data_IF_106640281006
#
_entry.id   IF_106640281006
#
_cell.length_a   1.000
_cell.length_b   1.000
_cell.length_c   1.000
_cell.angle_alpha   90.00
_cell.angle_beta   90.00
_cell.angle_gamma   90.00
#
_symmetry.space_group_name_H-M   'P 1'
#
loop_
_entity.id
_entity.type
_entity.pdbx_description
1 polymer ?
#
# COMPACT_ATOMS: atom_id res chain seq x y z
N UNK A 1 -1.79 3.67 -36.39
CA UNK A 1 -1.68 2.67 -36.09
C UNK A 1 -2.56 2.94 -34.37
N UNK A 2 -3.38 2.14 -33.84
CA UNK A 2 -3.87 2.74 -33.06
C UNK A 2 -3.43 1.50 -31.54
N UNK A 3 -2.61 2.28 -30.60
CA UNK A 3 -2.17 1.19 -29.24
C UNK A 3 -3.55 1.30 -28.07
N UNK A 4 -3.42 -0.03 -27.95
CA UNK A 4 -4.80 -0.19 -27.02
C UNK A 4 -3.92 0.03 -25.26
N UNK A 5 -4.93 0.63 -25.03
CA UNK A 5 -4.55 0.88 -23.43
C UNK A 5 -3.47 -0.25 -22.74
N UNK A 6 -3.55 -1.10 -22.40
CA UNK A 6 -3.10 -2.35 -21.97
C UNK A 6 -1.85 -2.57 -22.21
N UNK A 7 -1.61 -2.32 -23.54
CA UNK A 7 -0.23 -2.51 -23.99
C UNK A 7 0.76 -1.27 -24.01
N UNK A 8 0.61 -0.47 -23.69
CA UNK A 8 1.80 1.02 -23.19
C UNK A 8 2.71 0.35 -22.48
N UNK A 9 2.15 0.09 -20.87
CA UNK A 9 3.33 -0.66 -20.45
C UNK A 9 4.05 -1.65 -20.63
N UNK A 10 3.69 -2.25 -21.83
CA UNK A 10 4.62 -3.38 -21.80
C UNK A 10 5.78 -2.72 -24.07
N UNK A 11 5.45 -1.99 -23.78
CA UNK A 11 5.53 -1.15 -24.68
C UNK A 11 6.52 -0.26 -24.80
N UNK A 12 6.35 0.41 -23.17
CA UNK A 12 6.92 1.46 -22.78
C UNK A 12 8.21 0.49 -22.24
N UNK A 13 8.24 -0.76 -21.71
CA UNK A 13 9.58 -1.39 -21.12
C UNK A 13 10.34 -2.34 -22.82
N UNK A 14 9.59 -2.02 -23.72
CA UNK A 14 10.68 -2.54 -24.62
C UNK A 14 11.02 -1.48 -25.67
N UNK A 15 10.69 -0.42 -25.65
CA UNK A 15 11.61 1.03 -25.37
C UNK A 15 12.96 0.20 -24.89
N UNK A 16 14.11 1.09 -25.48
CA UNK A 16 15.25 1.15 -24.23
C UNK A 16 15.54 2.26 -23.42
N UNK A 17 15.45 2.00 -22.40
CA UNK A 17 15.93 3.31 -21.75
C UNK A 17 16.81 4.37 -21.60
N UNK A 18 17.46 3.68 -23.00
CA UNK A 18 18.47 4.61 -23.80
C UNK A 18 18.35 5.03 -24.94
N UNK A 19 17.65 5.61 -25.58
CA UNK A 19 17.19 6.12 -27.27
C UNK A 19 18.55 6.65 -27.83
N UNK A 20 19.12 5.81 -29.15
CA UNK A 20 19.68 6.57 -29.93
C UNK A 20 19.19 8.14 -30.47
N UNK A 21 20.34 8.85 -30.49
CA UNK A 21 19.86 9.95 -31.51
C UNK A 21 19.10 9.91 -32.62
N UNK A 22 19.24 8.74 -33.14
CA UNK A 22 18.44 8.51 -34.59
C UNK A 22 17.26 8.58 -34.14
N UNK A 23 16.97 7.16 -33.31
CA UNK A 23 15.82 6.60 -33.02
C UNK A 23 14.82 8.31 -32.07
N UNK A 24 15.73 9.08 -31.26
CA UNK A 24 15.12 10.28 -30.73
C UNK A 24 14.47 10.91 -32.10
N UNK A 25 14.75 11.23 -33.31
CA UNK A 25 14.39 11.95 -34.28
C UNK A 25 13.50 11.22 -35.15
N UNK A 26 12.95 10.12 -34.62
CA UNK A 26 12.20 9.09 -35.14
C UNK A 26 12.60 8.55 -36.61
N UNK A 27 13.78 8.96 -37.35
CA UNK A 27 14.69 8.21 -37.77
C UNK A 27 14.53 6.64 -38.19
N UNK A 28 15.05 5.89 -36.83
CA UNK A 28 15.14 4.39 -36.85
C UNK A 28 13.73 3.88 -35.81
N UNK A 29 13.74 3.23 -35.65
CA UNK A 29 12.88 2.50 -34.37
C UNK A 29 13.46 2.18 -33.19
N UNK A 30 12.53 2.63 -32.38
CA UNK A 30 12.85 2.75 -30.99
C UNK A 30 13.28 0.80 -30.89
N UNK A 31 12.24 0.12 -31.04
CA UNK A 31 12.27 -1.14 -30.55
C UNK A 31 13.64 -2.38 -31.24
N UNK A 32 13.60 -1.89 -32.56
CA UNK A 32 14.67 -2.75 -33.54
C UNK A 32 15.78 -2.13 -33.81
N UNK A 33 15.77 -0.77 -33.72
CA UNK A 33 16.88 -0.02 -34.23
C UNK A 33 17.00 0.04 -35.74
N UNK A 34 15.97 -0.66 -36.34
CA UNK A 34 15.67 -0.52 -37.73
C UNK A 34 15.73 0.92 -38.36
N UNK A 35 16.09 1.38 -39.54
CA UNK A 35 15.83 2.58 -40.11
C UNK A 35 14.26 2.60 -40.43
N UNK A 36 13.34 3.42 -40.53
CA UNK A 36 12.15 3.72 -40.82
C UNK A 36 11.83 3.34 -42.63
N UNK A 37 11.79 2.55 -43.71
CA UNK A 37 11.75 2.22 -45.02
C UNK A 37 10.46 3.45 -45.33
N UNK A 38 11.00 3.53 -46.22
CA UNK A 38 9.83 4.77 -47.45
C UNK A 38 8.77 4.29 -47.33
N UNK A 39 8.32 3.08 -46.86
CA UNK A 39 6.74 2.41 -47.17
C UNK A 39 6.64 2.30 -45.80
N UNK A 40 6.86 2.23 -44.62
CA UNK A 40 6.56 1.85 -43.70
C UNK A 40 6.83 3.12 -42.49
N UNK A 41 5.65 4.01 -42.17
CA UNK A 41 5.69 5.12 -41.44
C UNK A 41 5.76 5.00 -39.96
N UNK A 42 7.09 6.09 -39.13
CA UNK A 42 7.00 5.78 -38.00
C UNK A 42 5.44 5.99 -37.05
N UNK A 43 5.28 5.29 -36.11
CA UNK A 43 4.20 5.74 -35.30
C UNK A 43 4.71 5.70 -34.00
N UNK A 44 4.44 7.16 -33.75
CA UNK A 44 4.66 8.05 -32.27
C UNK A 44 3.91 7.41 -31.16
N UNK A 45 5.27 7.25 -30.58
CA UNK A 45 5.10 6.13 -29.10
C UNK A 45 5.11 7.33 -27.70
N UNK A 46 5.20 8.69 -28.33
CA UNK A 46 4.89 9.76 -27.09
C UNK A 46 3.05 10.38 -27.65
N UNK A 47 3.24 11.16 -26.72
CA UNK A 47 1.89 11.84 -27.12
C UNK A 47 1.49 13.33 -27.65
N UNK A 48 2.53 13.68 -28.29
CA UNK A 48 3.01 14.46 -29.45
C UNK A 48 3.43 13.54 -30.75
N UNK A 49 2.86 13.77 -32.24
CA UNK A 49 2.99 12.99 -32.93
C UNK A 49 4.26 13.54 -33.79
N UNK A 50 5.11 14.53 -33.42
CA UNK A 50 5.36 15.59 -34.39
C UNK A 50 7.31 15.49 -33.43
N UNK A 51 7.22 14.88 -31.72
CA UNK A 51 8.39 14.36 -31.07
C UNK A 51 8.74 13.33 -30.34
N UNK A 52 9.59 12.97 -30.04
CA UNK A 52 10.26 11.64 -29.29
C UNK A 52 10.16 10.29 -30.15
N UNK A 53 9.99 9.40 -29.27
CA UNK A 53 10.34 8.16 -29.94
C UNK A 53 9.67 7.01 -30.65
N UNK A 54 9.57 6.82 -31.83
CA UNK A 54 8.53 6.35 -32.62
C UNK A 54 9.11 4.83 -32.44
N UNK A 55 8.35 3.98 -33.00
CA UNK A 55 7.64 2.38 -33.08
C UNK A 55 7.90 1.98 -34.46
N UNK A 56 8.27 0.80 -35.12
CA UNK A 56 7.79 0.41 -36.61
C UNK A 56 6.38 -0.23 -36.40
N UNK A 57 5.53 -0.90 -37.11
CA UNK A 57 4.62 -1.52 -37.15
C UNK A 57 4.66 -2.61 -36.88
N UNK A 58 5.70 -3.74 -37.15
CA UNK A 58 5.83 -4.78 -37.10
C UNK A 58 6.50 -5.11 -35.62
N UNK A 59 7.03 -4.86 -35.17
CA UNK A 59 7.37 -4.40 -33.45
C UNK A 59 6.47 -4.38 -32.70
N UNK A 60 5.89 -3.46 -33.16
CA UNK A 60 4.68 -2.59 -32.37
C UNK A 60 3.27 -4.15 -32.31
N UNK A 61 2.70 -4.44 -33.11
CA UNK A 61 2.01 -5.89 -33.74
C UNK A 61 2.48 -6.65 -32.48
N UNK A 62 3.89 -6.92 -32.96
CA UNK A 62 4.23 -7.98 -32.20
C UNK A 62 4.09 -7.58 -29.98
N UNK A 63 4.32 -6.70 -29.94
CA UNK A 63 4.59 -5.78 -28.18
C UNK A 63 3.00 -5.79 -27.80
N UNK A 64 1.93 -5.27 -28.81
CA UNK A 64 0.44 -5.40 -28.61
C UNK A 64 -0.05 -7.33 -28.00
N UNK A 65 0.50 -7.89 -29.00
CA UNK A 65 0.03 -9.42 -29.01
C UNK A 65 0.58 -10.11 -27.85
N UNK A 66 2.30 -9.65 -27.14
CA UNK A 66 3.00 -10.22 -26.07
C UNK A 66 2.18 -9.45 -24.77
N UNK A 67 1.61 -8.49 -24.81
CA UNK A 67 0.67 -7.58 -23.49
C UNK A 67 -0.66 -8.03 -23.73
N UNK A 68 -1.37 -8.21 -24.63
CA UNK A 68 -2.62 -9.49 -24.49
C UNK A 68 -2.44 -10.65 -23.53
N UNK A 69 -1.15 -11.05 -24.10
CA UNK A 69 -0.91 -12.69 -23.84
C UNK A 69 -0.65 -12.66 -22.05
N UNK A 70 0.01 -11.70 -21.47
CA UNK A 70 0.30 -11.29 -20.84
C UNK A 70 -0.52 -11.02 -19.27
N UNK A 71 -1.48 -9.86 -19.98
CA UNK A 71 -2.52 -9.84 -19.27
C UNK A 71 -3.54 -11.06 -19.49
N UNK A 72 -3.63 -11.78 -20.17
CA UNK A 72 -5.06 -12.82 -20.65
C UNK A 72 -4.43 -14.03 -19.20
N UNK A 73 -3.13 -14.04 -19.16
CA UNK A 73 -2.51 -15.19 -18.21
C UNK A 73 -2.02 -14.57 -16.70
N UNK A 74 -2.20 -12.77 -16.57
CA UNK A 74 -2.13 -12.35 -15.41
C UNK A 74 -4.12 -12.47 -14.83
N UNK A 75 -5.12 -12.39 -15.61
CA UNK A 75 -6.22 -12.30 -15.48
C UNK A 75 -6.61 -14.49 -14.99
N UNK A 76 -5.88 -15.17 -15.79
CA UNK A 76 -6.01 -16.62 -15.65
C UNK A 76 -5.52 -16.63 -14.35
N UNK A 77 -3.96 -16.22 -13.62
CA UNK A 77 -3.59 -16.15 -12.52
C UNK A 77 -4.35 -15.39 -10.95
N UNK A 78 -4.49 -14.37 -11.32
CA UNK A 78 -5.92 -13.78 -10.64
C UNK A 78 -7.08 -14.25 -10.14
N UNK A 79 -7.78 -15.10 -11.46
CA UNK A 79 -8.70 -15.97 -11.50
C UNK A 79 -8.77 -17.51 -10.79
N UNK A 80 -7.51 -18.03 -10.41
CA UNK A 80 -7.04 -19.15 -9.77
C UNK A 80 -6.63 -18.67 -8.48
N UNK A 81 -6.04 -17.59 -8.12
CA UNK A 81 -6.08 -16.97 -6.85
C UNK A 81 -7.32 -16.88 -5.93
N UNK A 82 -8.22 -16.08 -6.71
CA UNK A 82 -9.58 -15.65 -6.09
C UNK A 82 -10.16 -17.15 -6.23
N UNK A 83 -9.97 -18.56 -6.61
CA UNK A 83 -10.37 -19.74 -6.59
C UNK A 83 -9.75 -20.10 -5.56
N UNK A 84 -8.79 -20.28 -4.86
CA UNK A 84 -8.33 -20.94 -4.04
C UNK A 84 -8.35 -20.26 -2.58
N UNK A 85 -8.47 -18.52 -2.54
CA UNK A 85 -8.49 -17.93 -1.65
C UNK A 85 -10.52 -18.33 -1.49
N UNK A 86 -10.84 -18.72 -2.33
CA UNK A 86 -12.79 -18.86 -1.87
C UNK A 86 -12.54 -20.71 -1.17
N UNK A 87 -11.99 -21.31 -1.79
CA UNK A 87 -11.68 -22.78 -1.09
C UNK A 87 -11.07 -22.59 0.49
N UNK A 88 -10.45 -21.96 0.48
CA UNK A 88 -9.45 -21.85 1.92
C UNK A 88 -10.40 -21.33 2.64
N UNK A 89 -11.44 -20.17 2.24
CA UNK A 89 -12.15 -19.32 3.15
C UNK A 89 -13.56 -20.54 3.76
N UNK A 90 -14.24 -21.07 2.57
CA UNK A 90 -14.85 -22.47 2.83
C UNK A 90 -14.60 -23.84 3.59
N UNK A 91 -13.35 -24.07 3.81
CA UNK A 91 -13.13 -25.21 4.58
C UNK A 91 -12.74 -23.88 5.76
N UNK A 92 -12.09 -22.98 6.40
CA UNK A 92 -12.11 -22.45 7.92
C UNK A 92 -13.51 -22.00 7.88
N UNK A 93 -14.18 -21.71 7.45
CA UNK A 93 -15.51 -21.70 7.34
C UNK A 93 -16.73 -22.72 8.29
N UNK A 94 -16.49 -23.75 7.28
CA UNK A 94 -16.97 -25.03 7.58
C UNK A 94 -16.58 -25.56 9.02
N UNK A 95 -15.15 -25.99 9.57
CA UNK A 95 -14.60 -25.89 10.65
C UNK A 95 -15.39 -24.72 11.71
N UNK A 96 -15.23 -24.14 11.54
CA UNK A 96 -15.72 -22.59 12.62
C UNK A 96 -17.35 -23.29 12.92
N UNK A 97 -18.25 -23.06 12.12
CA UNK A 97 -19.75 -24.05 12.10
C UNK A 97 -19.55 -25.01 12.88
N UNK A 98 -18.49 -26.14 12.76
CA UNK A 98 -18.61 -26.96 13.34
C UNK A 98 -18.44 -26.85 15.13
N UNK A 99 -17.46 -25.99 14.93
CA UNK A 99 -17.58 -25.60 16.43
C UNK A 99 -18.27 -24.87 16.61
N UNK A 100 -19.06 -23.86 16.83
CA UNK A 100 -19.87 -23.41 16.79
C UNK A 100 -21.55 -24.56 17.45
N UNK A 101 -21.56 -25.49 16.46
CA UNK A 101 -22.55 -26.78 16.60
C UNK A 101 -21.94 -27.62 17.87
N UNK A 102 -20.39 -28.23 17.79
CA UNK A 102 -19.60 -28.34 19.23
C UNK A 102 -20.39 -27.98 20.31
N UNK A 103 -20.37 -26.69 20.67
CA UNK A 103 -20.31 -26.12 21.34
C UNK A 103 -21.70 -25.95 22.28
N UNK A 104 -22.42 -25.72 20.85
CA UNK A 104 -23.81 -25.74 21.09
C UNK A 104 -24.74 -27.26 21.67
N UNK A 105 -24.17 -28.44 21.35
CA UNK A 105 -24.67 -29.46 21.56
C UNK A 105 -24.47 -29.71 23.31
N UNK A 106 -23.28 -29.23 23.45
CA UNK A 106 -22.73 -29.17 24.50
C UNK A 106 -23.15 -28.50 25.47
N UNK A 107 -24.00 -27.36 25.18
CA UNK A 107 -24.92 -26.55 25.93
C UNK A 107 -26.73 -27.14 25.99
N UNK A 108 -26.82 -27.74 25.03
CA UNK A 108 -28.19 -28.82 25.28
C UNK A 108 -28.44 -29.76 26.19
N UNK A 109 -26.82 -30.39 26.45
CA UNK A 109 -26.76 -31.45 27.24
C UNK A 109 -26.66 -31.05 28.51
N UNK A 110 -25.97 -30.12 28.65
CA UNK A 110 -25.88 -29.43 30.28
C UNK A 110 -27.52 -28.53 30.50
N UNK A 111 -27.78 -28.72 29.60
CA UNK A 111 -29.62 -27.84 30.05
C UNK A 111 -29.96 -29.72 30.44
N UNK A 112 -30.34 -30.64 30.04
CA UNK A 112 -30.95 -31.21 29.71
C UNK A 112 -30.32 -32.26 31.69
N UNK A 113 -28.83 -32.01 31.84
CA UNK A 113 -28.45 -32.10 33.25
C UNK A 113 -28.88 -31.34 34.17
N UNK A 114 -29.37 -30.19 33.93
CA UNK A 114 -29.91 -28.99 34.77
C UNK A 114 -31.19 -29.41 34.81
N UNK A 115 -32.24 -30.16 34.45
CA UNK A 115 -33.60 -31.05 34.74
C UNK A 115 -33.16 -32.32 35.75
N UNK A 116 -32.02 -32.95 35.60
CA UNK A 116 -31.92 -33.94 36.17
C UNK A 116 -31.57 -34.07 37.97
N UNK A 117 -32.26 -34.10 38.75
CA UNK A 117 -32.39 -33.84 40.06
C UNK A 117 -31.02 -34.76 40.70
N UNK A 118 -30.84 -35.89 40.29
CA UNK A 118 -29.83 -36.48 40.29
C UNK A 118 -28.11 -35.85 40.81
N UNK A 119 -27.61 -34.88 39.75
CA UNK A 119 -26.79 -34.02 39.21
C UNK A 119 -26.99 -32.92 40.65
N UNK A 120 -25.65 -32.99 41.41
CA UNK A 120 -25.66 -31.92 42.25
C UNK A 120 -25.55 -30.68 42.11
N UNK A 121 -26.33 -29.80 42.84
CA UNK A 121 -26.10 -28.39 41.97
C UNK A 121 -24.65 -27.69 41.77
N UNK A 122 -23.60 -27.69 42.58
CA UNK A 122 -22.64 -27.42 42.66
C UNK A 122 -21.59 -27.74 41.17
N UNK A 123 -22.10 -29.17 40.95
CA UNK A 123 -21.59 -29.58 39.77
C UNK A 123 -21.82 -29.15 38.49
N UNK A 124 -23.23 -28.89 38.78
CA UNK A 124 -24.26 -28.05 37.64
C UNK A 124 -23.14 -26.70 37.38
N UNK A 125 -22.72 -25.93 38.40
CA UNK A 125 -22.34 -24.79 38.33
C UNK A 125 -21.37 -24.77 37.72
N UNK A 126 -20.33 -25.58 38.31
CA UNK A 126 -18.73 -26.44 37.05
C UNK A 126 -19.47 -26.20 36.03
N UNK A 127 -20.03 -27.70 35.61
CA UNK A 127 -20.34 -27.44 33.53
C UNK A 127 -20.48 -26.23 32.99
N UNK A 128 -21.74 -25.10 33.28
CA UNK A 128 -21.91 -24.11 33.17
C UNK A 128 -20.38 -23.00 33.13
N UNK A 129 -19.61 -23.09 34.27
CA UNK A 129 -18.42 -22.50 34.32
C UNK A 129 -17.68 -22.68 32.64
N UNK A 130 -17.53 -24.07 32.84
CA UNK A 130 -16.69 -24.41 31.91
C UNK A 130 -17.43 -24.60 30.39
N UNK A 131 -18.65 -24.52 30.13
CA UNK A 131 -19.18 -24.19 28.79
C UNK A 131 -19.17 -22.71 28.46
N UNK A 132 -19.30 -21.97 29.33
CA UNK A 132 -19.03 -20.08 29.14
C UNK A 132 -17.44 -19.72 28.51
N UNK A 133 -16.72 -20.90 29.81
CA UNK A 133 -15.60 -20.68 28.63
C UNK A 133 -15.35 -21.39 27.57
N UNK A 134 -15.94 -22.38 27.04
CA UNK A 134 -16.06 -22.88 25.92
C UNK A 134 -16.48 -21.88 24.58
N UNK A 135 -17.54 -21.33 25.23
CA UNK A 135 -18.30 -20.48 24.45
C UNK A 135 -17.15 -19.01 24.07
N UNK A 136 -16.83 -18.72 25.17
CA UNK A 136 -16.05 -17.49 24.80
C UNK A 136 -14.46 -17.55 24.56
N UNK A 137 -13.90 -18.52 23.90
CA UNK A 137 -12.99 -19.19 23.46
C UNK A 137 -13.31 -19.62 21.96
N UNK A 138 -14.60 -19.35 21.72
CA UNK A 138 -14.82 -19.75 20.15
C UNK A 138 -13.66 -18.39 19.80
N UNK A 139 -12.77 -18.84 18.18
CA UNK A 139 -12.08 -17.32 17.30
C UNK A 139 -13.26 -16.97 16.93
N UNK A 140 -12.71 -15.73 16.39
CA UNK A 140 -14.24 -14.75 15.24
C UNK A 140 -13.94 -15.58 14.05
N UNK A 141 -15.43 -15.23 13.74
CA UNK A 141 -15.51 -15.71 12.40
C UNK A 141 -14.59 -15.54 11.30
N UNK A 142 -14.37 -16.13 10.41
CA UNK A 142 -13.48 -16.14 9.07
C UNK A 142 -14.17 -15.42 8.26
N UNK A 143 -13.48 -14.13 7.89
CA UNK A 143 -13.52 -12.91 7.49
C UNK A 143 -13.74 -13.63 5.80
N UNK A 144 -14.61 -12.81 4.75
CA UNK A 144 -14.95 -13.34 3.77
C UNK A 144 -14.23 -12.88 2.73
N UNK A 145 -13.47 -13.31 1.37
CA UNK A 145 -13.16 -12.41 0.79
C UNK A 145 -14.17 -11.56 -0.22
N UNK A 146 -13.57 -10.48 -0.28
CA UNK A 146 -14.40 -9.85 -1.66
C UNK A 146 -14.74 -10.34 -2.82
N UNK A 147 -14.66 -11.64 -3.10
CA UNK A 147 -15.13 -12.54 -4.68
C UNK A 147 -15.91 -13.17 -4.20
N UNK A 148 -16.61 -13.83 -2.55
CA UNK A 148 -17.55 -14.16 -1.75
C UNK A 148 -18.78 -13.22 -1.22
N UNK A 149 -20.67 -13.72 -1.37
CA UNK A 149 -21.37 -12.64 -0.99
C UNK A 149 -21.20 -12.72 0.39
N UNK A 150 -21.54 -11.52 0.96
CA UNK A 150 -21.23 -10.71 2.49
C UNK A 150 -22.13 -11.63 3.49
N UNK A 151 -23.47 -12.00 2.82
CA UNK A 151 -24.45 -12.84 3.73
C UNK A 151 -24.40 -14.41 3.82
N UNK A 152 -23.45 -14.94 4.88
CA UNK A 152 -23.40 -15.98 5.14
C UNK A 152 -24.87 -16.39 5.89
N UNK A 153 -25.39 -16.74 5.43
CA UNK A 153 -27.04 -17.86 6.34
C UNK A 153 -26.83 -18.51 7.23
N UNK A 154 -25.93 -19.56 7.06
CA UNK A 154 -25.49 -20.60 7.16
C UNK A 154 -24.66 -20.35 8.48
N UNK A 155 -23.88 -19.05 8.60
CA UNK A 155 -22.80 -18.90 9.89
C UNK A 155 -23.87 -18.55 10.66
N UNK A 156 -24.62 -16.98 10.35
CA UNK A 156 -25.29 -16.34 10.95
C UNK A 156 -26.80 -17.45 11.67
N UNK A 157 -26.79 -18.24 11.41
CA UNK A 157 -28.24 -19.25 11.71
C UNK A 157 -27.30 -19.96 12.77
N UNK A 158 -25.85 -20.53 12.67
CA UNK A 158 -25.27 -21.16 13.32
C UNK A 158 -25.42 -20.66 14.97
N UNK A 159 -24.59 -19.17 14.54
CA UNK A 159 -24.45 -18.41 15.94
C UNK A 159 -25.71 -17.65 16.80
N UNK A 160 -26.70 -18.01 15.52
CA UNK A 160 -28.25 -18.08 16.26
C UNK A 160 -28.40 -19.01 17.28
N UNK A 161 -28.37 -20.51 16.72
CA UNK A 161 -28.42 -21.56 17.43
C UNK A 161 -27.92 -21.33 18.32
N UNK A 162 -26.59 -21.58 18.51
CA UNK A 162 -25.55 -21.31 19.68
C UNK A 162 -25.95 -20.07 20.84
N UNK A 163 -26.58 -19.32 20.23
CA UNK A 163 -27.04 -18.06 21.32
C UNK A 163 -28.27 -18.50 21.97
N UNK A 164 -28.92 -19.33 21.07
CA UNK A 164 -30.53 -19.89 22.13
C UNK A 164 -30.28 -20.62 23.28
N UNK A 165 -29.51 -21.81 22.42
CA UNK A 165 -28.87 -23.16 23.52
C UNK A 165 -28.24 -21.91 24.37
N UNK A 166 -27.22 -20.98 24.60
CA UNK A 166 -26.98 -20.64 25.63
C UNK A 166 -27.57 -20.06 26.82
N UNK A 167 -28.90 -19.67 26.18
CA UNK A 167 -29.73 -18.68 26.54
C UNK A 167 -30.52 -20.14 27.88
N UNK A 168 -31.12 -21.09 26.93
CA UNK A 168 -31.56 -22.24 27.37
C UNK A 168 -30.90 -22.89 28.62
N UNK A 169 -29.75 -22.71 28.63
CA UNK A 169 -28.78 -23.86 29.59
C UNK A 169 -28.33 -22.72 30.59
N UNK A 170 -28.74 -21.22 30.62
CA UNK A 170 -28.41 -20.29 31.82
C UNK A 170 -29.73 -20.55 32.12
N UNK A 171 -30.71 -20.33 31.85
CA UNK A 171 -32.23 -20.53 32.30
C UNK A 171 -32.21 -21.91 33.35
N UNK A 172 -31.84 -22.63 32.85
CA UNK A 172 -32.20 -24.20 33.47
C UNK A 172 -31.34 -24.29 34.48
N UNK A 173 -29.98 -23.50 34.33
CA UNK A 173 -28.99 -23.87 35.45
C UNK A 173 -29.35 -23.02 36.59
N UNK A 174 -29.94 -21.41 36.06
CA UNK A 174 -30.44 -20.31 37.50
C UNK A 174 -31.26 -20.89 38.17
N UNK A 175 -32.30 -21.55 37.10
CA UNK A 175 -33.46 -22.06 38.10
C UNK A 175 -33.01 -22.83 39.17
N UNK A 176 -32.59 -24.00 38.70
CA UNK A 176 -31.52 -25.18 39.78
C UNK A 176 -30.66 -24.76 40.54
N UNK A 177 -30.01 -23.74 40.47
CA UNK A 177 -29.39 -23.12 41.55
C UNK A 177 -30.06 -22.15 42.15
N UNK A 178 -31.27 -21.53 42.00
CA UNK A 178 -31.90 -20.64 42.81
C UNK A 178 -32.67 -21.43 43.90
N UNK A 179 -33.52 -22.57 43.27
CA UNK A 179 -34.12 -23.48 43.84
C UNK A 179 -33.33 -23.90 45.17
N UNK A 180 -31.97 -24.51 44.88
CA UNK A 180 -31.19 -25.13 45.59
C UNK A 180 -30.69 -24.56 46.83
N UNK A 181 -30.53 -22.64 46.46
CA UNK A 181 -29.95 -21.65 47.54
C UNK A 181 -31.26 -21.11 48.38
N UNK A 182 -32.59 -21.64 47.73
CA UNK A 182 -33.89 -21.02 48.68
C UNK A 182 -34.13 -22.52 49.72
N UNK A 183 -34.14 -23.39 48.80
CA UNK A 183 -33.85 -24.91 49.58
C UNK A 183 -32.80 -25.06 50.94
N UNK A 184 -31.29 -24.39 50.46
CA UNK A 184 -30.41 -24.41 51.56
C UNK A 184 -30.82 -23.12 52.83
N UNK A 185 -31.24 -22.22 52.84
CA UNK A 185 -31.50 -21.28 53.18
C UNK A 185 -32.63 -20.95 54.13
N UNK A 186 -33.83 -22.07 53.75
CA UNK A 186 -34.99 -22.79 54.80
C UNK A 186 -34.16 -23.16 55.50
N UNK A 187 -34.29 -22.59 56.93
CA UNK A 187 -34.12 -23.58 58.82
C UNK A 187 -34.84 -24.84 58.80
N UNK A 188 -34.82 -25.99 58.91
CA UNK A 188 -35.67 -27.39 59.37
C UNK A 188 -36.58 -26.70 60.32
N UNK A 189 -36.23 -25.42 60.87
CA UNK A 189 -37.88 -25.18 61.65
C UNK A 189 -37.62 -23.26 61.35
N UNK A 190 -38.99 -22.93 60.89
CA UNK A 190 -39.18 -21.30 60.45
C UNK A 190 -39.48 -20.95 61.62
N UNK A 191 -38.25 -20.63 62.67
CA UNK A 191 -38.53 -19.36 63.32
C UNK A 191 -37.80 -18.14 62.78
N UNK A 192 -38.50 -17.02 63.21
CA UNK A 192 -38.45 -15.99 62.56
C UNK A 192 -37.21 -15.15 63.39
N UNK A 193 -35.81 -15.82 62.97
CA UNK A 193 -34.56 -15.10 63.23
C UNK A 193 -34.58 -13.89 62.77
N UNK A 194 -34.58 -12.67 63.21
CA UNK A 194 -34.23 -11.36 63.25
C UNK A 194 -32.74 -11.33 63.58
N UNK A 195 -31.84 -11.42 62.68
CA UNK A 195 -30.31 -10.81 62.19
C UNK A 195 -29.91 -11.84 61.44
N UNK A 196 -29.61 -10.67 60.35
CA UNK A 196 -29.12 -10.84 59.30
C UNK A 196 -28.02 -10.21 59.03
N UNK A 197 -27.14 -10.02 59.68
CA UNK A 197 -25.66 -9.27 59.89
C UNK A 197 -24.53 -10.05 59.59
N UNK A 198 -23.86 -9.76 58.57
CA UNK A 198 -22.51 -10.59 58.67
C UNK A 198 -21.88 -10.34 59.22
N UNK A 199 -21.03 -10.88 59.85
CA UNK A 199 -19.80 -10.21 60.90
C UNK A 199 -18.64 -9.13 60.26
N UNK A 200 -18.43 -8.14 60.67
CA UNK A 200 -17.66 -6.73 60.36
C UNK A 200 -16.75 -7.17 59.39
N UNK A 201 -16.41 -8.19 59.64
CA UNK A 201 -14.61 -9.20 59.42
C UNK A 201 -15.16 -10.23 57.77
N UNK A 202 -15.89 -10.24 57.17
CA UNK A 202 -16.64 -10.84 56.14
C UNK A 202 -16.14 -10.06 55.08
N UNK A 203 -14.96 -10.38 54.07
CA UNK A 203 -14.49 -9.80 53.18
C UNK A 203 -15.65 -10.01 52.03
N UNK A 204 -16.24 -11.58 52.02
CA UNK A 204 -16.62 -11.97 50.81
C UNK A 204 -15.57 -12.00 49.09
N UNK A 205 -14.59 -12.72 49.62
CA UNK A 205 -13.31 -13.21 48.41
C UNK A 205 -13.26 -14.42 48.82
N UNK A 206 -13.48 -15.03 48.04
CA UNK A 206 -13.21 -16.47 47.62
C UNK A 206 -11.90 -16.59 46.48
N UNK A 207 -10.51 -16.83 46.84
CA UNK A 207 -9.71 -16.99 46.03
C UNK A 207 -10.02 -18.09 44.97
N UNK A 208 -10.08 -18.34 43.99
CA UNK A 208 -10.63 -19.67 43.12
C UNK A 208 -8.93 -19.69 42.15
N UNK A 209 -7.34 -19.48 42.16
CA UNK A 209 -6.63 -19.61 41.51
C UNK A 209 -6.68 -21.21 41.36
N UNK A 210 -7.28 -21.87 40.63
CA UNK A 210 -7.18 -23.52 40.45
C UNK A 210 -8.66 -24.00 39.81
N UNK A 211 -8.88 -22.99 39.05
CA UNK A 211 -9.71 -23.32 37.90
C UNK A 211 -8.83 -23.32 36.49
N UNK A 212 -8.89 -24.94 35.97
CA UNK A 212 -8.34 -25.19 34.64
C UNK A 212 -9.53 -24.91 33.84
N UNK A 213 -9.48 -23.57 33.40
CA UNK A 213 -10.94 -23.15 32.42
C UNK A 213 -10.37 -23.25 31.06
N UNK A 214 -9.63 -23.97 30.57
CA UNK A 214 -9.65 -24.28 29.24
C UNK A 214 -11.13 -24.75 28.13
N UNK A 215 -10.88 -24.31 26.64
CA UNK A 215 -11.83 -24.43 25.99
C UNK A 215 -11.93 -26.01 26.18
N UNK A 216 -11.23 -27.49 26.51
CA UNK A 216 -11.68 -28.54 26.34
C UNK A 216 -12.44 -29.35 27.55
N UNK A 217 -12.54 -28.39 28.83
CA UNK A 217 -12.43 -28.84 30.31
C UNK A 217 -13.94 -29.71 30.18
N UNK A 218 -14.77 -28.88 29.37
CA UNK A 218 -16.57 -29.24 29.36
C UNK A 218 -16.73 -30.28 28.47
N UNK A 219 -15.97 -30.39 27.76
CA UNK A 219 -15.96 -32.24 27.27
C UNK A 219 -15.22 -33.52 27.97
N UNK A 220 -14.36 -33.19 28.40
CA UNK A 220 -13.99 -33.90 29.46
C UNK A 220 -15.19 -34.43 30.61
N UNK A 221 -15.30 -33.29 31.24
CA UNK A 221 -16.13 -33.02 32.29
C UNK A 221 -17.83 -34.05 32.29
N UNK A 222 -18.14 -33.91 30.56
CA UNK A 222 -19.41 -34.69 29.90
C UNK A 222 -18.85 -35.95 29.70
N UNK A 223 -17.53 -36.35 29.26
CA UNK A 223 -17.47 -37.72 29.11
C UNK A 223 -17.41 -38.19 30.53
N UNK A 224 -16.91 -37.67 31.93
CA UNK A 224 -16.97 -38.45 33.06
C UNK A 224 -18.47 -38.82 33.40
N UNK A 225 -19.31 -38.00 32.95
CA UNK A 225 -21.14 -38.70 33.06
C UNK A 225 -21.68 -39.28 31.67
N UNK A 226 -20.60 -39.75 31.10
CA UNK A 226 -20.99 -41.13 30.01
C UNK A 226 -21.63 -40.34 28.69
N UNK A 227 -21.76 -39.29 28.75
CA UNK A 227 -21.78 -38.20 27.16
C UNK A 227 -20.70 -37.95 26.31
N UNK A 228 -20.33 -39.07 25.44
CA UNK A 228 -18.95 -38.90 24.56
C UNK A 228 -19.79 -37.88 23.52
N UNK A 229 -19.35 -36.71 23.31
CA UNK A 229 -19.32 -35.50 22.53
C UNK A 229 -17.84 -35.49 21.29
N UNK A 230 -17.68 -35.45 20.12
CA UNK A 230 -16.52 -35.04 19.67
C UNK A 230 -15.77 -33.99 19.96
N UNK A 231 -14.72 -33.80 20.04
CA UNK A 231 -14.39 -32.38 20.66
C UNK A 231 -13.44 -31.93 18.90
N UNK A 232 -13.91 -30.71 18.86
CA UNK A 232 -13.42 -30.24 17.61
C UNK A 232 -11.86 -29.81 17.75
N UNK A 233 -11.42 -30.97 16.40
CA UNK A 233 -10.01 -30.77 16.01
C UNK A 233 -9.15 -29.91 16.58
N UNK A 234 -7.99 -29.56 16.57
CA UNK A 234 -6.95 -28.42 16.49
C UNK A 234 -7.26 -28.10 14.67
N UNK A 235 -8.26 -26.36 15.56
CA UNK A 235 -8.24 -25.09 14.46
C UNK A 235 -6.75 -25.05 13.30
N UNK A 236 -7.01 -24.96 12.28
CA UNK A 236 -6.09 -24.69 11.61
C UNK A 236 -5.60 -23.00 12.15
N UNK A 237 -4.28 -22.99 12.40
CA UNK A 237 -3.69 -22.09 12.94
C UNK A 237 -4.28 -20.38 12.23
N UNK A 238 -4.65 -19.87 12.85
CA UNK A 238 -5.15 -17.96 12.44
C UNK A 238 -3.84 -17.97 11.21
N UNK A 239 -4.08 -17.21 10.33
CA UNK A 239 -3.42 -16.94 9.03
C UNK A 239 -2.27 -15.80 9.73
N UNK A 240 -2.56 -15.82 10.69
CA UNK A 240 -1.36 -14.51 11.70
C UNK A 240 -0.73 -15.23 12.53
N UNK A 241 -0.74 -16.51 12.82
CA UNK A 241 0.21 -17.17 13.81
C UNK A 241 0.94 -18.49 12.68
N UNK A 242 0.28 -18.89 11.36
CA UNK A 242 0.82 -19.40 10.49
C UNK A 242 2.27 -18.60 9.55
N UNK A 243 1.42 -17.27 9.58
CA UNK A 243 2.40 -16.55 9.40
C UNK A 243 3.54 -16.41 10.10
N UNK A 244 3.87 -16.82 11.56
CA UNK A 244 4.96 -16.66 12.36
C UNK A 244 5.72 -18.02 12.12
N UNK A 245 5.10 -18.69 11.96
CA UNK A 245 5.82 -20.16 11.37
C UNK A 245 5.88 -20.57 9.97
N UNK A 246 5.60 -19.65 9.30
CA UNK A 246 6.14 -19.81 7.83
C UNK A 246 7.30 -19.57 7.43
N UNK A 247 8.17 -20.24 6.69
CA UNK A 247 9.23 -20.08 6.38
C UNK A 247 9.62 -18.71 5.84
N UNK A 248 10.62 -17.98 6.00
CA UNK A 248 11.17 -16.71 5.90
C UNK A 248 10.72 -16.51 4.04
N UNK A 249 10.43 -15.88 3.78
CA UNK A 249 9.53 -15.34 2.81
C UNK A 249 10.54 -15.64 1.71
N UNK A 250 10.80 -16.36 0.46
CA UNK A 250 11.32 -16.98 -0.38
C UNK A 250 11.61 -15.51 -1.14
N UNK A 251 13.36 -14.80 -1.14
CA UNK A 251 13.94 -13.48 -1.24
C UNK A 251 12.94 -13.49 -2.80
N UNK A 252 12.37 -12.43 -2.96
CA UNK A 252 11.22 -11.92 -4.01
C UNK A 252 12.08 -11.70 -5.04
N UNK A 253 11.90 -12.02 -6.41
CA UNK A 253 12.72 -12.30 -7.41
C UNK A 253 13.13 -10.70 -7.51
N UNK A 254 13.96 -9.96 -7.89
CA UNK A 254 14.52 -8.97 -8.08
C UNK A 254 13.82 -8.51 -9.32
N UNK A 255 12.77 -7.05 -9.28
CA UNK A 255 12.22 -6.31 -10.18
C UNK A 255 12.95 -6.08 -11.39
N UNK A 256 14.27 -5.80 -11.02
CA UNK A 256 15.38 -5.25 -12.46
C UNK A 256 16.32 -5.86 -12.44
N UNK A 257 16.61 -7.13 -12.95
CA UNK A 257 17.52 -8.34 -12.03
C UNK A 257 18.94 -7.47 -13.38
N UNK A 258 19.86 -7.17 -12.75
CA UNK A 258 20.97 -7.25 -13.08
C UNK A 258 21.08 -5.27 -13.30
N UNK A 259 20.02 -4.95 -12.51
CA UNK A 259 20.32 -3.27 -13.09
C UNK A 259 22.09 -2.89 -12.49
N UNK A 260 21.85 -3.02 -11.10
CA UNK A 260 24.11 -2.43 -11.19
C UNK A 260 24.98 -2.65 -11.79
N UNK A 261 24.97 -4.02 -12.87
CA UNK A 261 25.55 -4.12 -13.74
C UNK A 261 25.52 -3.30 -15.26
N UNK A 262 24.62 -2.78 -15.47
CA UNK A 262 24.01 -2.25 -16.84
C UNK A 262 23.88 -0.63 -16.38
N UNK A 263 23.75 -0.37 -15.33
CA UNK A 263 23.39 1.47 -15.08
C UNK A 263 24.59 2.26 -15.01
N UNK A 264 25.59 1.91 -13.81
CA UNK A 264 27.03 2.36 -14.21
C UNK A 264 27.35 2.96 -15.63
N UNK A 265 27.82 2.14 -16.28
CA UNK A 265 28.48 2.49 -17.84
C UNK A 265 27.47 3.47 -18.22
N UNK A 266 25.79 3.35 -18.23
CA UNK A 266 25.37 4.53 -19.18
C UNK A 266 25.14 5.54 -18.38
N UNK A 267 25.03 6.01 -16.74
CA UNK A 267 25.02 6.72 -16.45
C UNK A 267 26.85 7.64 -16.16
N UNK A 268 27.46 6.84 -16.00
CA UNK A 268 28.79 7.53 -16.40
C UNK A 268 28.87 7.89 -17.68
N UNK A 269 28.54 7.58 -18.51
CA UNK A 269 28.51 7.90 -20.29
C UNK A 269 27.65 9.23 -20.37
N UNK A 270 26.39 9.57 -19.19
CA UNK A 270 25.95 10.87 -19.35
C UNK A 270 26.38 12.09 -17.98
N UNK A 271 27.28 11.22 -17.62
CA UNK A 271 28.29 12.45 -16.84
C UNK A 271 27.62 12.08 -15.27
N UNK A 272 27.10 11.33 -14.75
CA UNK A 272 26.70 11.09 -13.06
C UNK A 272 27.86 9.84 -12.38
N UNK A 273 28.40 10.30 -11.65
CA UNK A 273 29.90 9.37 -11.46
C UNK A 273 28.67 8.92 -10.12
N UNK A 274 28.58 7.20 -10.65
CA UNK A 274 27.82 6.34 -9.87
C UNK A 274 28.39 5.99 -8.23
N UNK A 275 29.98 6.68 -8.30
CA UNK A 275 30.64 6.06 -7.32
C UNK A 275 30.77 7.26 -6.14
N UNK A 276 30.08 8.36 -6.71
CA UNK A 276 29.76 9.45 -5.80
C UNK A 276 28.40 9.19 -5.32
N UNK A 277 28.48 9.07 -4.22
CA UNK A 277 27.27 8.88 -3.27
C UNK A 277 25.87 10.08 -3.49
N UNK A 278 26.81 11.06 -3.30
CA UNK A 278 25.97 12.35 -3.41
C UNK A 278 25.37 13.33 -4.60
N UNK A 279 26.60 12.70 -6.06
CA UNK A 279 25.95 12.89 -6.87
C UNK A 279 25.07 11.59 -8.04
N UNK A 280 24.85 10.55 -7.34
CA UNK A 280 24.23 9.34 -7.45
C UNK A 280 22.59 9.97 -6.80
N UNK A 281 22.83 10.29 -6.00
CA UNK A 281 21.17 10.68 -5.06
C UNK A 281 21.15 11.96 -5.27
N UNK A 282 21.62 12.79 -5.55
CA UNK A 282 21.25 13.90 -6.21
C UNK A 282 20.72 13.69 -8.04
N UNK A 283 20.91 13.11 -8.63
CA UNK A 283 20.34 12.51 -9.70
C UNK A 283 19.35 11.25 -9.38
N UNK A 284 19.17 10.48 -8.88
CA UNK A 284 17.55 9.55 -8.45
C UNK A 284 16.63 10.85 -8.05
N UNK A 285 17.39 12.00 -7.13
CA UNK A 285 16.14 12.51 -6.49
C UNK A 285 15.92 13.44 -7.96
N UNK A 286 16.25 13.84 -8.68
CA UNK A 286 16.00 14.57 -9.58
C UNK A 286 14.64 13.14 -11.06
N UNK A 287 15.34 12.74 -10.67
CA UNK A 287 14.75 11.40 -11.57
C UNK A 287 13.45 11.27 -10.97
N UNK A 288 13.24 10.92 -9.32
CA UNK A 288 11.80 10.82 -8.77
C UNK A 288 10.88 11.99 -9.36
N UNK A 289 11.44 13.36 -9.34
CA UNK A 289 10.79 14.03 -9.13
C UNK A 289 10.19 14.28 -10.94
N UNK A 290 11.22 14.02 -11.86
CA UNK A 290 10.74 14.16 -13.25
C UNK A 290 9.94 12.62 -13.16
N UNK A 291 9.77 11.32 -12.76
CA UNK A 291 8.87 10.66 -13.28
C UNK A 291 7.26 11.14 -12.43
N UNK A 292 7.46 11.40 -11.70
CA UNK A 292 6.31 12.48 -10.87
C UNK A 292 5.51 13.58 -11.54
N UNK A 293 6.34 14.37 -11.86
CA UNK A 293 5.60 15.61 -12.89
C UNK A 293 5.65 15.34 -14.26
N UNK A 294 6.64 14.68 -14.94
CA UNK A 294 6.50 14.55 -16.31
C UNK A 294 6.04 13.08 -16.97
N UNK A 295 5.72 12.07 -16.22
CA UNK A 295 4.90 11.30 -16.75
C UNK A 295 3.66 10.78 -16.25
N UNK A 296 2.86 11.95 -15.44
CA UNK A 296 1.79 12.19 -15.50
C UNK A 296 0.99 13.08 -16.08
N UNK A 297 -0.30 12.89 -15.60
CA UNK A 297 -1.15 14.30 -16.16
C UNK A 297 -0.71 15.99 -16.01
N UNK A 298 0.45 15.84 -15.63
CA UNK A 298 0.66 17.43 -14.80
C UNK A 298 0.16 18.60 -16.21
N UNK A 299 0.60 18.39 -17.08
CA UNK A 299 0.12 18.63 -18.26
C UNK A 299 -1.02 19.20 -18.73
N UNK A 300 -2.15 18.60 -18.63
CA UNK A 300 -3.28 18.21 -18.75
C UNK A 300 -4.06 19.46 -17.43
N UNK A 301 -3.02 19.41 -16.20
CA UNK A 301 -3.50 20.44 -15.24
C UNK A 301 -2.74 21.31 -15.56
N UNK A 302 -1.70 21.85 -16.41
CA UNK A 302 -1.47 23.00 -16.84
C UNK A 302 -1.96 23.76 -17.49
N UNK A 303 -2.43 23.14 -18.74
CA UNK A 303 -3.37 23.78 -19.76
C UNK A 303 -4.79 23.81 -19.39
N UNK A 304 -5.01 23.77 -17.78
CA UNK A 304 -6.49 23.40 -17.32
C UNK A 304 -6.84 25.14 -16.67
N UNK A 305 -8.21 25.66 -16.91
CA UNK A 305 -7.79 27.31 -16.18
C UNK A 305 -7.45 27.07 -14.42
N UNK A 306 -6.97 27.94 -14.09
CA UNK A 306 -6.17 28.04 -12.82
C UNK A 306 -4.95 26.85 -12.84
N UNK A 307 -4.74 26.52 -13.73
CA UNK A 307 -3.49 25.50 -13.46
C UNK A 307 -1.75 26.05 -13.50
N UNK A 308 -0.91 25.76 -12.98
CA UNK A 308 0.43 26.00 -12.66
C UNK A 308 0.85 26.85 -13.97
N UNK A 309 1.48 27.76 -13.65
CA UNK A 309 2.58 28.37 -14.44
C UNK A 309 3.60 27.61 -14.83
N UNK A 310 4.80 27.80 -15.83
CA UNK A 310 5.93 27.19 -15.57
C UNK A 310 7.51 27.75 -14.63
N UNK A 311 7.20 28.69 -13.89
CA UNK A 311 7.75 29.41 -12.76
C UNK A 311 7.86 28.76 -11.73
N UNK A 312 5.77 28.51 -11.16
CA UNK A 312 5.54 27.32 -10.73
C UNK A 312 5.81 26.11 -10.44
N UNK A 313 6.04 25.64 -11.55
CA UNK A 313 6.16 24.16 -12.04
C UNK A 313 7.99 23.84 -12.08
N UNK A 314 8.86 24.54 -12.41
CA UNK A 314 10.19 25.00 -11.95
C UNK A 314 10.48 25.39 -10.36
N UNK A 315 9.91 26.12 -9.94
CA UNK A 315 10.13 26.54 -8.57
C UNK A 315 9.68 24.76 -7.51
N UNK A 316 8.56 24.37 -7.88
CA UNK A 316 7.90 23.15 -7.17
C UNK A 316 9.04 22.05 -7.45
N UNK A 317 9.72 21.66 -8.63
CA UNK A 317 10.10 21.05 -9.12
C UNK A 317 11.74 21.04 -8.35
N UNK A 318 12.24 22.49 -7.99
CA UNK A 318 13.23 22.15 -6.85
C UNK A 318 12.94 21.73 -5.64
N UNK A 319 11.60 22.13 -5.25
CA UNK A 319 11.15 21.64 -3.71
C UNK A 319 11.36 20.23 -3.68
N UNK A 320 10.61 19.80 -4.72
CA UNK A 320 10.72 18.42 -4.75
C UNK A 320 11.48 17.62 -4.76
N UNK A 321 12.85 18.34 -5.53
CA UNK A 321 13.97 17.56 -5.19
C UNK A 321 14.81 17.31 -4.17
N UNK A 322 14.55 18.42 -3.44
CA UNK A 322 14.48 18.41 -1.96
C UNK A 322 14.03 17.87 -0.87
N UNK A 323 12.85 17.39 -1.40
CA UNK A 323 12.38 16.26 -0.45
C UNK A 323 12.50 14.89 -0.82
N UNK A 324 12.46 14.70 -1.96
CA UNK A 324 13.03 13.79 -2.75
C UNK A 324 14.45 13.10 -1.77
N UNK A 325 15.38 13.44 -2.31
CA UNK A 325 16.64 13.64 -1.51
C UNK A 325 16.27 13.10 -0.03
N UNK A 326 15.84 13.96 0.56
CA UNK A 326 15.44 13.60 2.18
C UNK A 326 14.79 12.29 2.23
N UNK A 327 14.33 12.23 1.60
CA UNK A 327 13.11 11.20 1.51
C UNK A 327 13.69 9.89 1.36
N UNK A 328 15.15 9.82 -0.01
CA UNK A 328 15.76 8.66 0.19
C UNK A 328 16.74 8.66 0.90
N UNK A 329 17.31 9.55 1.41
CA UNK A 329 18.54 9.05 2.30
C UNK A 329 17.62 8.93 3.70
N UNK A 330 16.43 9.36 3.95
CA UNK A 330 15.58 8.60 5.41
C UNK A 330 15.48 7.23 4.72
N UNK A 331 15.15 6.79 3.73
CA UNK A 331 14.62 4.81 3.13
C UNK A 331 16.16 4.21 3.22
N UNK A 332 17.45 4.70 3.11
CA UNK A 332 18.78 4.25 3.45
C UNK A 332 18.28 3.60 4.96
N UNK A 333 18.59 4.32 6.02
CA UNK A 333 18.64 4.28 7.39
C UNK A 333 17.14 3.66 8.11
N UNK A 334 15.80 4.34 7.40
CA UNK A 334 15.22 4.09 8.22
C UNK A 334 13.77 3.29 7.58
N UNK A 335 14.44 2.10 6.32
CA UNK A 335 13.55 1.42 5.00
C UNK A 335 12.68 2.09 4.38
N UNK A 336 12.17 1.46 3.25
CA UNK A 336 11.46 2.04 2.52
C UNK A 336 10.46 2.79 2.39
N UNK A 337 9.39 2.40 3.20
CA UNK A 337 8.15 3.23 4.24
C UNK A 337 8.50 4.57 4.22
N UNK A 338 9.68 4.98 4.65
CA UNK A 338 9.79 6.36 4.57
C UNK A 338 10.13 7.20 3.32
N UNK A 339 9.91 6.68 2.66
CA UNK A 339 9.20 7.41 0.63
C UNK A 339 7.95 8.06 0.85
N UNK A 340 6.71 7.43 2.21
CA UNK A 340 5.97 8.19 2.39
C UNK A 340 5.95 9.24 2.33
N UNK A 341 6.83 10.08 3.03
CA UNK A 341 7.13 11.55 3.41
C UNK A 341 7.36 12.24 2.37
N UNK A 342 7.90 11.75 1.36
CA UNK A 342 7.61 12.48 0.13
C UNK A 342 6.32 12.39 -0.67
N UNK A 343 5.28 11.80 -0.80
CA UNK A 343 4.12 11.32 -1.29
C UNK A 343 3.16 12.33 -0.40
N UNK A 344 3.44 12.64 0.94
CA UNK A 344 2.22 13.12 1.97
C UNK A 344 2.63 14.75 1.57
N UNK A 345 3.34 15.17 0.62
CA UNK A 345 3.74 16.77 0.20
C UNK A 345 3.70 16.64 -1.00
N UNK A 346 3.79 15.81 -2.29
CA UNK A 346 3.74 15.52 -3.75
C UNK A 346 2.24 15.85 -3.64
N UNK A 347 1.30 14.95 -3.07
CA UNK A 347 0.33 14.84 -3.13
C UNK A 347 -1.03 15.82 -2.67
N UNK A 348 0.14 16.80 -1.16
CA UNK A 348 -0.85 17.59 -0.69
C UNK A 348 -1.52 18.65 -1.40
N UNK A 349 -2.88 18.39 -1.12
CA UNK A 349 -4.05 19.26 -2.11
C UNK A 349 -4.05 20.72 -1.69
N UNK A 350 -3.59 21.66 -0.24
CA UNK A 350 -3.97 22.43 0.20
C UNK A 350 -2.62 23.18 0.20
N UNK A 351 -1.11 22.20 0.27
CA UNK A 351 -0.35 22.84 0.42
C UNK A 351 0.27 23.83 -1.01
N UNK A 352 0.48 25.58 -0.67
CA UNK A 352 0.79 26.14 -1.93
C UNK A 352 2.58 25.52 -2.22
N UNK A 353 2.20 25.41 -3.35
CA UNK A 353 3.88 25.44 -4.52
C UNK A 353 4.49 26.27 -4.01
N UNK A 354 6.46 25.67 -4.32
CA UNK A 354 7.05 26.13 -3.70
C UNK A 354 7.22 27.80 -4.45
N UNK A 355 8.19 28.43 -4.41
CA UNK A 355 8.66 29.76 -4.69
C UNK A 355 8.01 31.23 -4.56
N UNK A 356 7.11 30.52 -3.74
CA UNK A 356 6.04 31.87 -3.36
C UNK A 356 4.57 31.72 -4.23
N UNK A 357 4.64 30.36 -5.14
CA UNK A 357 3.36 30.23 -5.31
C UNK A 357 2.10 30.18 -4.88
N UNK A 358 1.26 30.86 -5.33
CA UNK A 358 -0.36 30.93 -4.74
C UNK A 358 -1.42 29.43 -5.52
N UNK A 359 -0.62 28.96 -6.37
CA UNK A 359 -1.46 27.51 -6.93
C UNK A 359 -1.56 26.41 -5.74
N UNK A 360 -2.15 25.99 -5.95
CA UNK A 360 -3.02 24.51 -5.02
C UNK A 360 -3.35 23.39 -5.77
N UNK A 361 -2.76 22.20 -5.52
CA UNK A 361 -3.44 21.30 -6.21
C UNK A 361 -4.70 21.09 -6.20
N UNK A 362 -5.48 21.51 -5.33
CA UNK A 362 -7.25 21.96 -4.93
C UNK A 362 -7.57 22.84 -5.90
N UNK A 363 -6.69 23.93 -6.20
CA UNK A 363 -7.30 25.27 -6.91
C UNK A 363 -7.65 24.21 -8.46
N UNK A 364 -6.61 23.59 -9.00
CA UNK A 364 -6.68 23.14 -10.46
C UNK A 364 -8.15 22.45 -10.60
N UNK A 365 -8.47 22.73 -12.23
CA UNK A 365 -9.50 22.20 -13.05
C UNK A 365 -9.60 20.38 -13.75
N UNK A 366 -8.47 20.29 -13.42
CA UNK A 366 -7.45 19.49 -14.63
C UNK A 366 -7.23 18.22 -13.69
N UNK A 367 -7.31 16.98 -13.95
CA UNK A 367 -7.15 15.85 -13.46
C UNK A 367 -6.61 15.22 -12.34
N UNK A 368 -6.52 16.24 -11.19
CA UNK A 368 -5.70 15.72 -10.26
C UNK A 368 -5.20 14.68 -9.48
N UNK A 369 -7.25 13.84 -9.51
CA UNK A 369 -6.88 12.40 -8.80
C UNK A 369 -5.58 11.36 -9.69
N UNK A 370 -5.29 11.80 -10.78
CA UNK A 370 -4.57 10.87 -11.93
C UNK A 370 -3.05 11.68 -11.49
N UNK A 371 -3.03 12.80 -11.45
CA UNK A 371 -1.88 12.91 -10.65
C UNK A 371 -1.42 12.54 -9.30
N UNK A 372 -2.74 12.74 -8.27
CA UNK A 372 -1.73 11.83 -7.43
C UNK A 372 -1.80 10.20 -7.15
N UNK A 373 -2.82 9.69 -7.70
CA UNK A 373 -2.20 8.24 -8.30
C UNK A 373 -1.00 7.86 -9.11
N UNK A 374 -0.44 8.74 -9.71
CA UNK A 374 0.94 8.84 -10.47
C UNK A 374 1.81 9.08 -9.68
N UNK A 375 1.64 9.79 -8.61
CA UNK A 375 2.54 10.28 -7.66
C UNK A 375 2.93 8.77 -6.93
N UNK A 376 1.85 8.35 -6.19
CA UNK A 376 1.89 7.44 -5.62
C UNK A 376 2.34 6.13 -6.14
N UNK A 377 2.09 5.60 -7.63
CA UNK A 377 2.81 4.80 -8.00
C UNK A 377 4.17 4.87 -8.15
N UNK A 378 4.43 6.12 -9.00
CA UNK A 378 5.77 6.08 -8.87
C UNK A 378 6.89 6.19 -7.35
N UNK A 379 6.54 6.60 -6.55
CA UNK A 379 6.90 6.34 -5.03
C UNK A 379 7.09 5.03 -4.65
N UNK A 380 5.55 4.05 -4.99
CA UNK A 380 5.66 2.55 -4.67
C UNK A 380 6.62 1.57 -5.42
N UNK A 381 7.16 2.37 -6.61
CA UNK A 381 7.98 1.47 -7.54
C UNK A 381 9.07 1.56 -6.64
N UNK A 382 9.69 2.57 -6.76
CA UNK A 382 11.21 3.38 -5.21
C UNK A 382 11.05 2.36 -4.09
N UNK A 383 9.93 2.19 -3.93
CA UNK A 383 9.70 1.43 -2.44
C UNK A 383 10.31 0.26 -2.64
N UNK A 384 9.64 -0.25 -3.44
CA UNK A 384 9.61 -2.06 -4.06
C UNK A 384 10.82 -2.23 -4.15
N UNK A 385 11.18 -1.38 -4.96
CA UNK A 385 13.28 -1.57 -5.83
C UNK A 385 14.12 -1.30 -4.15
N UNK A 386 14.09 -0.70 -3.56
CA UNK A 386 14.44 -0.22 -2.73
C UNK A 386 14.67 -1.71 -1.22
N UNK A 387 12.90 -2.40 -0.80
CA UNK A 387 12.33 -3.64 -0.25
C UNK A 387 13.47 -4.58 -1.00
N UNK A 388 13.48 -4.88 -2.50
CA UNK A 388 13.32 -6.00 -2.74
C UNK A 388 14.87 -6.37 -3.51
N UNK A 389 15.59 -4.61 -3.81
CA UNK A 389 16.65 -4.96 -4.47
C UNK A 389 18.09 -3.98 -3.98
N UNK A 390 17.56 -3.43 -2.78
CA UNK A 390 18.34 -2.79 -2.28
C UNK A 390 18.71 -1.06 -2.71
N UNK A 391 18.75 -0.20 -1.73
CA UNK A 391 18.62 1.02 -1.64
C UNK A 391 19.77 1.77 -2.91
N UNK A 392 20.76 1.36 -2.98
CA UNK A 392 21.60 1.47 -4.63
C UNK A 392 20.64 0.99 -5.60
N UNK A 393 20.25 -0.09 -5.76
CA UNK A 393 19.70 -0.23 -6.93
C UNK A 393 18.49 0.99 -7.76
N UNK A 394 17.99 1.25 -6.46
CA UNK A 394 16.31 2.03 -6.01
C UNK A 394 17.24 3.42 -6.88
N UNK A 395 18.06 3.91 -6.38
CA UNK A 395 18.85 5.06 -7.04
C UNK A 395 19.43 4.81 -8.72
N UNK A 396 19.91 3.61 -8.93
CA UNK A 396 20.42 3.54 -10.59
C UNK A 396 19.18 3.79 -11.13
N UNK A 397 18.27 3.11 -10.88
CA UNK A 397 16.86 3.01 -11.11
C UNK A 397 16.33 4.39 -11.81
N UNK A 398 16.21 5.32 -10.67
CA UNK A 398 15.78 6.66 -10.71
C UNK A 398 16.75 7.82 -11.26
N UNK A 399 18.25 7.38 -11.07
CA UNK A 399 19.38 8.24 -11.87
C UNK A 399 19.19 8.51 -13.19
N UNK A 400 18.92 6.61 -14.06
CA UNK A 400 18.32 6.56 -14.90
C UNK A 400 17.38 7.72 -15.92
N UNK A 401 16.33 6.99 -14.61
CA UNK A 401 15.08 7.80 -15.46
C UNK A 401 15.23 9.34 -15.30
N UNK A 402 15.59 9.62 -14.59
CA UNK A 402 16.13 11.22 -14.79
C UNK A 402 17.04 11.55 -15.99
N UNK A 403 18.08 10.71 -16.22
CA UNK A 403 19.11 11.04 -17.21
C UNK A 403 18.31 10.59 -18.83
N UNK A 404 17.25 10.54 -18.82
CA UNK A 404 16.28 9.98 -20.52
C UNK A 404 15.73 11.11 -20.15
N UNK A 405 14.60 11.74 -19.12
CA UNK A 405 14.09 12.79 -19.45
C UNK A 405 13.92 13.59 -18.85
N UNK A 406 15.52 14.14 -17.96
CA UNK A 406 15.66 15.20 -17.27
C UNK A 406 16.65 15.82 -16.98
N UNK A 407 17.87 15.52 -18.48
CA UNK A 407 19.28 15.73 -18.26
C UNK A 407 19.53 16.68 -17.86
N UNK A 408 18.62 17.61 -18.29
CA UNK A 408 19.31 19.42 -17.66
C UNK A 408 17.69 19.79 -16.65
N UNK A 409 17.97 19.17 -15.44
CA UNK A 409 16.79 19.77 -14.55
C UNK A 409 17.75 19.92 -13.38
N UNK A 410 17.63 20.20 -12.30
CA UNK A 410 17.73 20.87 -11.23
C UNK A 410 18.45 19.58 -10.46
N UNK A 411 19.64 19.30 -10.09
CA UNK A 411 20.38 18.36 -9.93
C UNK A 411 20.86 17.04 -10.34
N UNK A 412 20.63 17.49 -11.85
CA UNK A 412 21.55 16.61 -12.95
C UNK A 412 23.12 17.63 -13.49
N UNK A 413 23.87 16.51 -13.75
CA UNK A 413 25.55 16.95 -14.12
C UNK A 413 25.08 17.99 -15.55
N UNK A 414 23.59 18.32 -16.15
CA UNK A 414 23.88 18.92 -17.25
C UNK A 414 23.38 20.30 -16.88
N UNK A 415 22.41 20.82 -15.52
CA UNK A 415 22.15 21.48 -15.18
C UNK A 415 23.04 23.18 -14.50
N UNK A 416 24.00 22.78 -14.74
CA UNK A 416 24.99 24.07 -14.61
C UNK A 416 25.44 24.66 -16.16
N UNK A 417 25.34 23.37 -17.21
CA UNK A 417 25.82 24.00 -18.80
C UNK A 417 24.75 25.13 -19.34
N UNK A 418 23.36 24.14 -18.44
CA UNK A 418 22.10 24.87 -18.87
C UNK A 418 21.74 26.50 -18.48
N UNK A 419 22.19 26.39 -17.35
CA UNK A 419 22.25 27.59 -16.57
C UNK A 419 23.38 28.43 -17.53
N UNK A 420 24.18 28.11 -17.28
CA UNK A 420 25.12 29.07 -18.63
C UNK A 420 24.59 29.58 -19.43
N UNK A 421 24.12 28.69 -20.45
CA UNK A 421 23.56 29.08 -22.00
C UNK A 421 22.32 29.94 -21.21
N UNK A 422 21.71 29.75 -20.46
CA UNK A 422 20.40 30.88 -19.84
C UNK A 422 21.21 31.94 -19.71
N UNK A 423 21.80 32.13 -18.84
CA UNK A 423 23.15 33.22 -18.37
C UNK A 423 23.31 34.18 -19.64
N UNK A 424 24.11 33.46 -20.73
CA UNK A 424 24.53 33.82 -22.04
C UNK A 424 23.32 34.47 -22.49
N UNK A 425 21.96 33.86 -22.81
CA UNK A 425 20.87 34.87 -23.37
C UNK A 425 20.12 36.02 -22.68
N UNK A 426 20.15 35.40 -21.20
CA UNK A 426 19.77 37.01 -20.25
C UNK A 426 20.11 38.14 -20.39
N UNK A 427 21.80 37.82 -20.62
CA UNK A 427 22.69 39.36 -20.59
C UNK A 427 22.39 39.97 -21.85
N UNK A 428 22.04 38.99 -22.78
CA UNK A 428 21.80 39.59 -24.44
C UNK A 428 20.75 40.62 -24.20
N UNK A 429 19.70 39.88 -23.68
CA UNK A 429 18.20 40.84 -23.33
C UNK A 429 18.09 42.35 -23.05
N UNK A 430 17.09 42.88 -23.56
CA UNK A 430 16.67 44.09 -22.76
C UNK A 430 15.75 43.86 -21.57
N UNK A 431 16.30 43.98 -20.60
CA UNK A 431 15.53 43.57 -18.90
C UNK A 431 15.28 44.79 -18.61
N UNK A 432 14.71 45.52 -19.25
CA UNK A 432 13.77 47.14 -18.24
C UNK A 432 12.18 46.11 -17.72
N UNK A 433 11.86 45.42 -18.34
CA UNK A 433 10.26 44.97 -18.05
C UNK A 433 10.87 43.58 -17.04
N UNK A 434 11.75 43.16 -16.83
CA UNK A 434 11.96 42.19 -16.17
C UNK A 434 12.06 41.94 -14.64
N UNK A 435 11.32 41.23 -13.97
CA UNK A 435 11.25 40.81 -12.28
C UNK A 435 12.88 41.67 -11.46
N UNK A 436 12.52 42.34 -10.46
CA UNK A 436 13.68 43.18 -10.12
C UNK A 436 14.56 42.48 -9.81
N UNK A 437 14.35 40.93 -8.99
CA UNK A 437 15.36 39.80 -9.03
C UNK A 437 15.86 39.19 -10.14
N UNK A 438 15.53 39.89 -11.56
CA UNK A 438 16.89 39.39 -12.35
C UNK A 438 18.02 40.72 -12.96
N UNK A 439 17.88 41.38 -11.85
CA UNK A 439 18.48 42.93 -12.12
C UNK A 439 20.54 42.36 -12.30
N UNK A 440 20.24 41.74 -10.69
CA UNK A 440 21.76 40.99 -11.06
C UNK A 440 22.22 39.72 -11.15
N UNK A 441 22.81 39.53 -11.89
CA UNK A 441 23.09 38.35 -13.10
C UNK A 441 23.78 37.54 -12.66
N UNK A 442 25.20 38.11 -11.63
CA UNK A 442 25.87 37.35 -10.95
C UNK A 442 24.75 36.78 -9.39
N UNK A 443 23.95 37.65 -9.16
CA UNK A 443 23.06 36.85 -8.04
C UNK A 443 22.05 35.79 -8.49
N UNK A 444 21.46 36.01 -9.59
CA UNK A 444 20.57 35.32 -10.44
C UNK A 444 21.83 33.65 -10.61
N UNK A 445 22.78 33.60 -11.51
CA UNK A 445 23.30 32.52 -11.70
C UNK A 445 23.84 31.63 -10.51
N UNK A 446 24.13 32.20 -9.22
CA UNK A 446 24.07 31.46 -8.08
C UNK A 446 23.11 30.99 -7.72
N UNK A 447 21.51 32.04 -7.86
CA UNK A 447 20.43 31.23 -7.48
C UNK A 447 19.73 30.40 -8.03
N UNK A 448 20.21 29.88 -9.47
CA UNK A 448 20.18 29.40 -10.37
C UNK A 448 20.70 27.92 -9.90
N UNK A 449 22.39 27.84 -9.74
CA UNK A 449 22.99 26.66 -9.18
C UNK A 449 22.68 26.20 -7.61
N UNK A 450 21.85 26.94 -6.98
CA UNK A 450 22.13 26.50 -5.52
C UNK A 450 20.50 26.28 -5.21
N UNK A 451 19.77 26.86 -5.56
CA UNK A 451 18.19 26.68 -5.09
C UNK A 451 17.46 27.70 -6.21
N UNK A 452 16.88 27.68 -7.37
CA UNK A 452 16.36 28.29 -8.17
C UNK A 452 14.71 29.01 -7.62
N UNK A 453 14.15 27.93 -6.80
CA UNK A 453 12.90 28.61 -6.25
C UNK A 453 13.08 29.48 -5.45
N UNK A 454 14.36 30.06 -4.97
CA UNK A 454 14.71 31.17 -4.37
C UNK A 454 14.58 32.53 -4.78
N UNK A 455 14.14 32.58 -6.70
CA UNK A 455 14.03 33.56 -7.31
C UNK A 455 12.58 34.37 -7.50
N UNK A 456 12.03 32.82 -6.84
CA UNK A 456 10.14 33.61 -7.16
C UNK A 456 9.80 32.93 -8.18
N UNK A 457 8.55 32.82 -8.57
CA UNK A 457 7.74 31.81 -9.48
C UNK A 457 7.46 33.34 -10.74
N UNK A 458 7.32 34.34 -10.24
CA UNK A 458 7.90 35.23 -11.51
C UNK A 458 8.75 35.60 -12.13
N UNK A 459 9.99 35.72 -11.17
CA UNK A 459 11.32 35.38 -12.25
C UNK A 459 11.81 34.11 -13.21
N UNK A 460 11.63 32.58 -12.51
CA UNK A 460 11.03 31.76 -13.17
C UNK A 460 10.58 31.55 -14.34
N UNK A 461 9.58 32.54 -13.93
CA UNK A 461 8.64 32.04 -15.50
C UNK A 461 8.90 33.23 -16.23
N UNK A 462 9.44 34.93 -16.00
CA UNK A 462 10.28 35.14 -17.21
C UNK A 462 11.23 34.67 -17.47
N UNK A 463 12.23 33.81 -17.14
CA UNK A 463 13.30 32.84 -17.62
C UNK A 463 12.73 31.82 -18.62
N UNK A 464 11.78 31.30 -18.13
CA UNK A 464 11.75 30.31 -18.93
C UNK A 464 11.08 30.55 -20.40
N UNK A 465 10.24 32.06 -20.59
CA UNK A 465 10.21 32.67 -21.68
C UNK A 465 10.59 33.41 -22.67
N UNK A 466 11.99 33.85 -22.13
CA UNK A 466 13.14 34.72 -22.72
C UNK A 466 14.30 34.11 -22.88
N UNK A 467 15.09 33.30 -22.08
CA UNK A 467 16.06 32.98 -21.15
C UNK A 467 16.00 30.98 -21.16
N UNK A 468 15.12 30.50 -21.79
CA UNK A 468 14.43 28.98 -20.86
C UNK A 468 16.00 28.20 -20.46
N UNK A 469 15.65 27.23 -19.67
CA UNK A 469 16.75 26.87 -18.76
C UNK A 469 17.18 25.25 -19.22
N UNK A 470 16.49 24.73 -20.03
CA UNK A 470 16.33 23.51 -21.36
C UNK A 470 15.06 22.89 -21.31
#
# INVERSE_FOLDING_TARGET
MHIPVYAHGTIRAAVPALPTVRQLESLDCCVCGAPFGRDLGAVPLGPDPGSGPSGCRPCLRRLVTRAREARDAALAQDADRIRQDAEAWESARAHHIARLEAVRRAAEEVAELAGNEEIPPLRLAWLMISLESACAWIPDAPESPPSVDQEDRLLSSAELQLGSAMITVREATADRLAYHLINEAQPDEPEMCGEMECPEECTGRHDTSHIDCGPDAVFEELQEHGITLDAPGPGPLSPRLAALFAPPPQKESPLLPGLEERAGPALAALGVDTDDPEALLSAAAAGLVADVLASGPLDAIREAPGGPGAGDVLAQSVDLHRRARKALVAARDGGPARLAAFTAVATDLDLPWAGGSRFTLRSASGPVSEFVRNVEREVWVTEELVRRQGWRDALLHRALSASSMAAHRFGMPGWPAAVSASMERLASLDRQAAPKELADLHAVETALLQGPDRLGVEALGWLDRHAPLG
#
